data_IF_079598456251
#
_entry.id   IF_079598456251
#
_cell.length_a   1.000
_cell.length_b   1.000
_cell.length_c   1.000
_cell.angle_alpha   90.00
_cell.angle_beta   90.00
_cell.angle_gamma   90.00
#
_symmetry.space_group_name_H-M   'P 1'
#
loop_
_entity.id
_entity.type
_entity.pdbx_description
1 polymer ?
#
# COMPACT_ATOMS: atom_id res chain seq x y z
N UNK A 1 12.77 21.29 13.11
CA UNK A 1 11.45 21.89 12.26
C UNK A 1 10.79 21.02 12.44
N UNK A 2 9.35 22.07 13.10
CA UNK A 2 8.38 21.01 13.59
C UNK A 2 7.33 21.13 12.26
N UNK A 3 7.28 19.48 11.62
CA UNK A 3 5.94 19.10 11.11
C UNK A 3 5.38 19.67 11.34
N UNK A 4 4.07 20.05 10.77
CA UNK A 4 2.43 20.29 11.28
C UNK A 4 1.86 18.97 10.44
N UNK A 5 0.68 18.73 11.41
CA UNK A 5 0.14 16.92 10.85
C UNK A 5 -0.29 17.05 9.31
N UNK A 6 -0.78 18.70 8.46
CA UNK A 6 -0.93 18.68 7.66
C UNK A 6 0.08 17.98 6.08
N UNK A 7 1.13 17.92 6.61
CA UNK A 7 2.36 17.82 5.42
C UNK A 7 2.75 16.39 5.02
N UNK A 8 2.44 15.46 6.00
CA UNK A 8 2.49 14.07 5.89
C UNK A 8 2.11 12.91 4.51
N UNK A 9 1.22 13.30 4.38
CA UNK A 9 0.13 12.76 2.87
C UNK A 9 -0.71 13.83 2.74
N UNK A 10 -0.86 13.93 1.45
CA UNK A 10 -2.13 14.47 0.49
C UNK A 10 -2.77 13.44 0.03
N UNK A 11 -3.86 13.85 -0.09
CA UNK A 11 -5.44 12.79 -0.36
C UNK A 11 -6.11 13.31 -1.65
N UNK A 12 -6.13 12.62 -2.96
CA UNK A 12 -6.98 13.82 -3.58
C UNK A 12 -8.39 12.35 -4.11
N UNK A 13 -9.23 12.68 -4.42
CA UNK A 13 -10.58 12.20 -4.57
C UNK A 13 -10.91 12.18 -6.23
N UNK A 14 -10.87 10.84 -6.94
CA UNK A 14 -10.97 11.02 -8.54
C UNK A 14 -12.58 10.37 -8.66
N UNK A 15 -12.94 11.00 -9.72
CA UNK A 15 -14.44 10.04 -10.18
C UNK A 15 -15.90 10.55 -9.47
N UNK A 16 -16.91 10.00 -9.79
CA UNK A 16 -18.00 10.39 -9.12
C UNK A 16 -18.47 8.40 -8.31
N UNK A 17 -18.49 8.73 -6.72
CA UNK A 17 -19.06 7.48 -5.89
C UNK A 17 -19.70 7.26 -6.17
N UNK A 18 -21.24 7.56 -6.67
CA UNK A 18 -22.47 7.52 -6.59
C UNK A 18 -22.88 6.12 -8.15
N UNK A 19 -21.95 6.20 -8.75
CA UNK A 19 -22.33 5.20 -10.43
C UNK A 19 -20.47 4.51 -9.91
N UNK A 20 -19.83 4.38 -9.31
CA UNK A 20 -18.72 3.11 -9.03
C UNK A 20 -19.22 1.93 -8.61
N UNK A 21 -18.49 1.49 -9.64
CA UNK A 21 -18.58 -0.39 -8.74
C UNK A 21 -18.36 -0.65 -7.74
N UNK A 22 -17.14 0.32 -7.26
CA UNK A 22 -16.73 0.18 -5.96
C UNK A 22 -15.79 1.23 -6.07
N UNK A 23 -15.21 1.81 -4.68
CA UNK A 23 -14.16 2.61 -4.08
C UNK A 23 -12.51 1.96 -3.87
N UNK A 24 -12.02 2.74 -4.51
CA UNK A 24 -10.73 2.12 -4.77
C UNK A 24 -9.85 2.90 -3.58
N UNK A 25 -9.02 2.91 -2.84
CA UNK A 25 -7.68 3.30 -1.85
C UNK A 25 -6.64 3.16 -2.33
N UNK A 26 -6.43 4.13 -3.16
CA UNK A 26 -4.88 4.16 -3.64
C UNK A 26 -3.57 4.90 -2.95
N UNK A 27 -2.82 4.10 -2.99
CA UNK A 27 -1.53 4.80 -2.07
C UNK A 27 -0.39 4.47 -3.27
N UNK A 28 0.14 5.53 -3.34
CA UNK A 28 0.93 5.96 -4.58
C UNK A 28 2.97 5.14 -3.99
N UNK A 29 3.76 5.15 -5.28
CA UNK A 29 5.27 4.23 -3.94
C UNK A 29 5.56 5.69 -3.74
N UNK A 30 6.61 4.77 -2.93
CA UNK A 30 7.51 6.17 -2.28
C UNK A 30 8.21 7.26 -3.05
N UNK A 31 8.23 8.03 -2.63
CA UNK A 31 8.13 10.11 -3.54
C UNK A 31 7.59 9.36 -5.02
N UNK A 32 6.71 9.69 -5.12
CA UNK A 32 5.82 10.07 -6.21
C UNK A 32 4.36 10.20 -5.93
N UNK A 33 4.09 11.70 -6.14
CA UNK A 33 3.42 12.29 -6.34
C UNK A 33 1.57 11.71 -7.41
N UNK A 34 0.70 12.02 -7.00
CA UNK A 34 -0.54 11.49 -7.94
C UNK A 34 -0.37 11.74 -8.90
N UNK A 35 0.18 12.48 -9.60
CA UNK A 35 0.52 13.21 -10.69
C UNK A 35 1.15 12.10 -11.95
N UNK A 36 2.01 11.65 -11.28
CA UNK A 36 2.85 10.62 -12.06
C UNK A 36 2.56 9.24 -11.76
N UNK A 37 1.26 8.51 -11.28
CA UNK A 37 0.60 7.62 -11.31
C UNK A 37 -0.88 8.38 -11.71
N UNK A 38 -1.36 9.05 -12.17
CA UNK A 38 -1.99 9.58 -12.96
C UNK A 38 -3.09 8.80 -14.21
N UNK A 39 -1.93 7.88 -15.13
CA UNK A 39 -2.24 7.17 -16.30
C UNK A 39 -2.83 5.68 -15.14
N UNK A 40 -2.90 5.11 -13.94
CA UNK A 40 -3.15 4.18 -13.28
C UNK A 40 -4.09 4.68 -13.01
N UNK A 41 -4.92 5.74 -12.13
CA UNK A 41 -6.22 6.43 -11.48
C UNK A 41 -7.00 6.48 -12.98
N UNK A 42 -6.53 7.00 -13.88
CA UNK A 42 -7.19 7.30 -15.15
C UNK A 42 -7.86 5.49 -15.88
N UNK A 43 -6.79 4.78 -16.00
CA UNK A 43 -7.23 3.65 -16.04
C UNK A 43 -8.34 3.31 -14.82
N UNK A 44 -8.68 3.00 -14.22
CA UNK A 44 -9.05 2.31 -12.76
C UNK A 44 -10.66 2.84 -12.96
N UNK A 45 -10.68 4.05 -12.99
CA UNK A 45 -11.37 5.32 -13.40
C UNK A 45 -12.44 4.75 -14.45
N UNK A 46 -11.96 4.11 -15.56
CA UNK A 46 -12.27 4.02 -16.94
C UNK A 46 -12.62 2.41 -16.96
N UNK A 47 -12.45 2.07 -15.84
CA UNK A 47 -13.13 0.64 -15.21
C UNK A 47 -14.06 0.70 -14.31
N UNK A 48 -14.98 2.03 -14.66
CA UNK A 48 -15.77 2.25 -13.43
C UNK A 48 -15.58 2.30 -11.51
N UNK A 49 -14.40 2.18 -11.56
CA UNK A 49 -14.28 2.37 -10.23
C UNK A 49 -13.78 4.05 -9.76
N UNK A 50 -14.51 3.92 -8.71
CA UNK A 50 -14.01 5.61 -8.21
C UNK A 50 -12.82 5.44 -7.07
N UNK A 51 -11.83 6.57 -7.05
CA UNK A 51 -10.67 6.45 -6.41
C UNK A 51 -10.35 7.45 -5.86
N UNK A 52 -9.39 7.31 -4.39
CA UNK A 52 -9.27 7.87 -3.20
C UNK A 52 -7.93 7.66 -3.41
N UNK A 53 -6.96 8.23 -3.51
CA UNK A 53 -5.83 8.68 -4.27
C UNK A 53 -4.96 9.27 -2.79
N UNK A 54 -3.54 8.73 -2.28
CA UNK A 54 -2.75 9.00 -1.04
C UNK A 54 -1.27 9.40 -1.90
N UNK A 55 -0.79 10.39 -1.85
CA UNK A 55 0.41 10.28 -1.99
C UNK A 55 1.24 10.72 -0.41
N UNK A 56 2.57 10.19 -0.45
CA UNK A 56 3.47 10.18 1.12
C UNK A 56 4.74 11.21 0.54
N UNK A 57 4.84 12.11 1.20
CA UNK A 57 6.08 13.32 0.82
C UNK A 57 6.88 12.59 1.34
N UNK A 58 8.30 12.42 0.24
CA UNK A 58 10.00 12.37 0.68
C UNK A 58 10.17 12.96 1.37
N UNK A 59 10.06 14.40 1.73
CA UNK A 59 10.44 14.81 2.93
C UNK A 59 10.08 13.72 4.16
N UNK A 60 9.61 13.32 4.73
CA UNK A 60 9.05 12.64 6.15
C UNK A 60 10.08 11.39 5.66
N UNK A 61 10.73 10.67 5.01
CA UNK A 61 11.77 9.64 4.88
C UNK A 61 13.07 10.43 4.71
N UNK A 62 13.28 11.79 4.30
CA UNK A 62 14.61 12.41 3.75
C UNK A 62 15.06 12.68 5.03
N UNK A 63 13.95 13.75 5.60
CA UNK A 63 14.21 15.00 6.87
C UNK A 63 14.43 13.87 8.39
N UNK A 64 13.96 12.67 8.15
CA UNK A 64 13.05 11.89 9.56
C UNK A 64 13.89 11.21 10.03
N UNK A 65 13.65 11.00 11.45
CA UNK A 65 13.84 9.99 12.44
C UNK A 65 12.89 8.68 12.03
N UNK A 66 13.25 7.75 11.42
CA UNK A 66 12.56 6.53 11.14
C UNK A 66 11.64 6.36 12.27
N UNK A 67 11.06 6.88 13.50
CA UNK A 67 10.00 6.34 13.96
C UNK A 67 8.73 7.34 13.50
N UNK A 68 9.15 7.92 12.87
CA UNK A 68 7.94 8.92 12.00
C UNK A 68 7.16 7.49 11.42
N UNK A 69 7.70 7.08 11.06
CA UNK A 69 6.64 5.77 9.86
C UNK A 69 5.88 5.24 10.84
N UNK A 70 5.22 4.79 11.87
CA UNK A 70 4.16 4.31 12.53
C UNK A 70 3.46 5.19 12.86
N UNK A 71 3.83 6.99 13.04
CA UNK A 71 2.87 8.16 12.94
C UNK A 71 2.26 8.34 11.84
N UNK A 72 3.27 8.46 10.67
CA UNK A 72 2.65 8.31 9.02
C UNK A 72 1.45 7.11 8.97
N UNK A 73 1.81 6.13 9.40
CA UNK A 73 0.97 4.87 9.10
C UNK A 73 -0.50 5.06 9.19
N UNK A 74 -0.13 5.55 11.05
CA UNK A 74 -1.89 5.58 12.38
C UNK A 74 -2.55 7.01 11.11
N UNK A 75 -2.24 8.10 10.76
CA UNK A 75 -2.71 9.09 10.42
C UNK A 75 -3.20 8.78 8.94
N UNK A 76 -2.19 8.47 8.20
CA UNK A 76 -3.13 7.41 7.03
C UNK A 76 -4.80 6.75 7.10
N UNK A 77 -4.28 5.85 8.37
CA UNK A 77 -5.36 4.90 8.75
C UNK A 77 -6.57 5.35 9.16
N UNK A 78 -6.42 6.53 10.00
CA UNK A 78 -7.17 7.56 10.20
C UNK A 78 -8.28 8.30 9.23
N UNK A 79 -7.35 8.65 8.76
CA UNK A 79 -8.10 9.32 7.75
C UNK A 79 -9.03 8.60 6.86
N UNK A 80 -7.90 7.16 5.95
CA UNK A 80 -8.95 6.13 5.58
C UNK A 80 -10.16 5.84 6.07
N UNK A 81 -10.23 5.60 7.46
CA UNK A 81 -11.41 5.36 8.69
C UNK A 81 -12.32 6.33 7.82
N UNK A 82 -11.87 7.54 7.95
CA UNK A 82 -13.05 8.88 8.13
C UNK A 82 -13.76 9.04 6.87
N UNK A 83 -12.27 9.19 5.44
CA UNK A 83 -13.31 8.60 4.22
C UNK A 83 -13.86 7.58 3.83
N UNK A 84 -13.88 6.68 4.20
CA UNK A 84 -14.53 5.73 4.42
C UNK A 84 -16.34 5.80 4.93
N UNK A 85 -16.22 6.30 6.41
CA UNK A 85 -17.37 6.32 7.02
C UNK A 85 -18.14 7.33 6.20
N UNK A 86 -17.13 8.73 5.86
CA UNK A 86 -18.11 9.43 4.77
C UNK A 86 -19.01 8.75 3.57
N UNK A 87 -18.12 8.42 3.34
CA UNK A 87 -18.68 8.06 1.44
C UNK A 87 -19.88 6.11 2.15
N UNK A 88 -19.63 5.63 2.69
CA UNK A 88 -20.67 4.90 3.71
C UNK A 88 -21.62 5.61 3.73
N UNK A 89 -21.95 6.33 4.67
CA UNK A 89 -22.88 7.65 4.83
C UNK A 89 -23.68 8.27 2.93
N UNK A 90 -22.91 8.48 2.13
CA UNK A 90 -23.04 8.58 0.72
C UNK A 90 -23.56 7.36 0.33
N UNK A 91 -24.18 6.66 0.28
CA UNK A 91 -24.21 4.79 -0.03
C UNK A 91 -23.03 4.26 -1.06
N UNK A 92 -22.09 4.68 -0.43
CA UNK A 92 -20.68 3.34 -1.12
C UNK A 92 -20.53 2.23 -0.29
N UNK A 93 -20.74 1.01 -0.33
CA UNK A 93 -21.18 -0.24 0.01
C UNK A 93 -19.45 -0.70 -0.16
N UNK A 94 -19.21 -0.76 -1.05
CA UNK A 94 -18.24 -1.73 -1.53
C UNK A 94 -16.54 -0.91 -1.42
N UNK A 95 -15.33 -1.68 -1.04
CA UNK A 95 -14.32 -0.81 -0.69
C UNK A 95 -13.38 -1.75 -1.08
N UNK A 96 -12.20 -1.31 -1.80
CA UNK A 96 -10.62 -2.13 -2.12
C UNK A 96 -9.85 -1.32 -1.90
N UNK A 97 -8.56 -1.86 -2.08
CA UNK A 97 -7.06 -0.76 -2.26
C UNK A 97 -6.53 -1.25 -3.66
N UNK A 98 -5.57 -0.91 -3.55
CA UNK A 98 -4.23 -1.13 -4.46
C UNK A 98 -3.13 -0.05 -3.61
N UNK A 99 -2.37 -0.96 -3.72
CA UNK A 99 -0.93 -0.14 -2.91
C UNK A 99 0.21 -0.61 -3.98
N UNK A 100 1.22 0.56 -3.59
CA UNK A 100 2.56 0.16 -4.79
C UNK A 100 3.50 0.58 -4.03
N UNK A 101 4.30 -0.62 -3.67
CA UNK A 101 5.54 -0.20 -3.05
C UNK A 101 5.37 0.15 -1.51
N UNK A 102 6.00 1.74 -1.02
CA UNK A 102 5.80 1.77 0.31
C UNK A 102 4.26 1.73 0.68
N UNK A 103 3.67 2.21 -0.69
CA UNK A 103 2.08 2.41 -0.42
C UNK A 103 1.34 0.60 -0.04
N UNK A 104 2.24 -0.43 -0.62
CA UNK A 104 1.27 -1.91 -0.38
C UNK A 104 1.58 -2.18 1.57
N UNK A 105 3.09 -1.54 1.66
CA UNK A 105 3.13 -1.39 3.12
C UNK A 105 2.55 -0.97 4.23
N UNK A 106 1.97 0.59 3.89
CA UNK A 106 0.81 1.10 4.63
C UNK A 106 -0.29 0.24 4.53
N UNK A 107 -0.84 0.03 3.13
CA UNK A 107 -2.08 -0.50 3.30
C UNK A 107 -2.07 -1.78 3.88
N UNK A 108 -0.65 -2.53 4.04
CA UNK A 108 -0.58 -4.32 4.55
C UNK A 108 -1.28 -3.71 6.39
N UNK A 109 -0.90 -2.60 6.65
CA UNK A 109 -1.06 -2.52 8.02
C UNK A 109 -2.45 -1.35 7.99
N UNK A 110 -2.95 -1.30 7.16
CA UNK A 110 -4.86 -0.53 7.20
C UNK A 110 -5.47 -2.13 7.48
N UNK A 111 -5.39 -3.44 6.59
CA UNK A 111 -6.44 -4.28 6.81
C UNK A 111 -6.66 -4.86 7.94
N UNK A 112 -7.74 -5.71 7.83
CA UNK A 112 -8.29 -6.18 9.01
C UNK A 112 -8.86 -5.77 10.08
N UNK A 113 -8.31 -6.00 11.06
CA UNK A 113 -8.96 -5.60 12.56
C UNK A 113 -8.73 -3.65 12.23
N UNK A 114 -7.85 -3.22 12.01
CA UNK A 114 -7.68 -1.57 11.50
C UNK A 114 -8.88 -1.18 10.37
N UNK A 115 -8.76 -1.48 9.44
CA UNK A 115 -9.92 -1.16 8.72
C UNK A 115 -11.22 -1.96 7.77
N UNK A 116 -11.61 -2.82 9.08
CA UNK A 116 -12.46 -3.93 8.36
C UNK A 116 -13.26 -3.48 6.77
N UNK A 117 -13.50 -2.32 6.38
CA UNK A 117 -13.83 -2.63 4.73
C UNK A 117 -13.51 -2.98 4.09
N UNK A 118 -11.79 -2.51 4.23
CA UNK A 118 -11.09 -3.19 3.14
C UNK A 118 -10.56 -4.84 2.82
N UNK A 119 -11.92 -5.05 2.36
CA UNK A 119 -11.38 -6.86 2.24
C UNK A 119 -11.18 -7.43 1.20
N UNK A 120 -10.60 -6.79 0.27
CA UNK A 120 -9.65 -7.03 -1.05
C UNK A 120 -8.84 -5.99 -1.37
N UNK A 121 -7.92 -6.70 -2.59
CA UNK A 121 -6.98 -5.21 -2.52
C UNK A 121 -5.30 -6.36 -3.40
N UNK A 122 -4.87 -5.22 -3.64
CA UNK A 122 -3.81 -5.31 -4.52
C UNK A 122 -2.15 -5.10 -4.01
N UNK A 123 -1.60 -6.03 -3.11
CA UNK A 123 -0.14 -5.08 -2.83
C UNK A 123 0.79 -5.72 -4.23
N UNK A 124 1.18 -3.84 -4.84
CA UNK A 124 2.16 -4.11 -5.80
C UNK A 124 3.67 -3.72 -5.51
N UNK A 125 4.06 -4.88 -5.60
CA UNK A 125 5.90 -4.64 -5.15
C UNK A 125 6.18 -4.09 -3.82
N UNK A 126 5.19 -4.60 -3.00
CA UNK A 126 5.52 -4.50 -1.27
C UNK A 126 6.35 -5.64 -0.56
N UNK A 127 6.94 -5.26 0.27
CA UNK A 127 7.77 -6.53 1.08
C UNK A 127 8.20 -5.88 2.25
N UNK A 128 9.12 -5.90 2.84
CA UNK A 128 9.67 -5.72 4.24
C UNK A 128 10.48 -3.83 3.86
N UNK A 129 9.69 -3.50 4.49
CA UNK A 129 9.86 -2.26 4.39
C UNK A 129 11.37 -1.63 5.06
N UNK A 130 12.07 -2.11 6.05
CA UNK A 130 13.23 -1.97 6.41
C UNK A 130 14.36 -2.38 5.56
N UNK A 131 14.34 -3.49 4.92
CA UNK A 131 15.17 -4.06 3.83
C UNK A 131 14.86 -3.14 2.72
N UNK A 132 13.40 -3.43 2.46
CA UNK A 132 13.95 -1.92 1.20
C UNK A 132 14.26 -1.00 1.29
N UNK A 133 13.71 0.10 2.02
CA UNK A 133 14.63 1.16 2.51
C UNK A 133 16.30 1.11 2.63
N UNK A 134 16.24 0.27 3.19
CA UNK A 134 18.52 -0.24 3.48
C UNK A 134 18.70 -0.14 2.06
N UNK A 135 18.27 -1.21 0.78
CA UNK A 135 18.53 -1.03 0.11
C UNK A 135 18.75 0.29 -0.81
N UNK A 136 17.47 1.24 -0.42
CA UNK A 136 17.88 2.25 -1.53
C UNK A 136 18.69 2.92 -1.09
N UNK A 137 20.35 3.77 -1.99
CA UNK A 137 21.28 3.99 -1.22
C UNK A 137 21.54 5.40 -0.42
N UNK A 138 20.55 6.42 -0.86
CA UNK A 138 20.46 7.52 -0.79
C UNK A 138 19.52 7.66 0.70
N UNK A 139 18.71 6.68 0.59
CA UNK A 139 18.25 6.74 2.38
C UNK A 139 18.91 5.76 2.78
N UNK A 140 19.88 4.92 3.28
CA UNK A 140 20.83 4.23 3.71
C UNK A 140 21.69 4.54 3.89
N UNK A 141 22.31 5.61 2.94
CA UNK A 141 23.22 7.15 3.69
C UNK A 141 22.88 7.79 4.50
N UNK A 142 21.45 8.33 4.66
CA UNK A 142 20.81 9.01 5.80
C UNK A 142 20.99 8.38 6.76
N UNK A 143 20.42 7.29 7.02
CA UNK A 143 20.23 6.66 8.03
C UNK A 143 21.25 6.22 9.00
N UNK A 144 22.62 5.77 7.94
CA UNK A 144 23.96 5.34 8.58
C UNK A 144 24.59 7.08 9.28
N UNK A 145 24.47 8.01 8.79
CA UNK A 145 25.10 9.29 8.36
C UNK A 145 24.05 9.83 10.56
N UNK A 146 22.83 9.14 10.48
CA UNK A 146 22.05 9.02 11.95
C UNK A 146 22.40 8.60 12.88
N UNK A 147 23.40 7.61 12.98
CA UNK A 147 23.52 6.23 13.26
C UNK A 147 22.25 5.32 13.44
N UNK A 148 22.25 5.00 12.58
CA UNK A 148 20.68 3.86 12.01
C UNK A 148 21.36 2.72 11.46
N UNK A 149 20.98 1.80 11.85
CA UNK A 149 21.87 0.03 11.19
C UNK A 149 20.72 -0.44 10.98
N UNK A 150 20.23 -1.54 9.68
CA UNK A 150 19.34 -2.24 9.22
C UNK A 150 18.77 -3.21 10.61
N UNK A 151 19.56 -3.51 11.25
CA UNK A 151 18.81 -4.36 12.69
C UNK A 151 17.90 -3.38 13.59
N UNK A 152 18.91 -2.04 13.81
CA UNK A 152 17.99 -1.16 14.52
C UNK A 152 16.26 -0.51 13.86
N UNK A 153 16.57 -0.68 12.31
CA UNK A 153 15.19 -0.29 12.01
C UNK A 153 14.28 -1.69 11.96
N UNK A 154 14.75 -2.74 11.52
CA UNK A 154 14.20 -3.96 11.80
C UNK A 154 13.20 -3.86 13.19
N UNK A 155 13.91 -3.63 14.25
CA UNK A 155 13.65 -3.78 15.78
C UNK A 155 12.60 -2.47 15.37
N UNK A 156 12.75 -1.42 15.67
CA UNK A 156 12.20 0.21 15.63
C UNK A 156 10.84 -0.40 14.85
N UNK A 157 10.46 -1.13 13.98
CA UNK A 157 9.66 -1.24 12.45
C UNK A 157 8.77 -2.72 12.96
N UNK A 158 9.47 -3.61 14.18
CA UNK A 158 8.93 -4.50 13.84
C UNK A 158 7.51 -5.02 14.10
N UNK A 159 6.88 -4.00 14.53
CA UNK A 159 5.39 -4.47 15.19
C UNK A 159 4.57 -3.88 13.70
N UNK A 160 4.99 -3.03 12.77
CA UNK A 160 4.62 -2.74 11.42
C UNK A 160 4.71 -3.78 10.41
N UNK A 161 6.16 -4.50 10.87
CA UNK A 161 6.40 -5.72 9.75
C UNK A 161 5.22 -6.81 9.87
N UNK A 162 4.50 -7.01 11.19
CA UNK A 162 3.87 -8.43 11.63
C UNK A 162 2.41 -7.55 12.41
N UNK A 163 1.56 -6.94 11.83
CA UNK A 163 0.50 -6.71 11.98
C UNK A 163 -0.43 -7.34 12.75
N UNK A 164 -0.85 -7.41 13.62
CA UNK A 164 -2.41 -8.01 14.48
C UNK A 164 -3.22 -7.94 13.09
N UNK A 165 -3.81 -8.63 12.03
CA UNK A 165 -5.21 -8.67 11.06
C UNK A 165 -6.09 -8.79 12.48
N UNK A 166 -6.26 -9.37 13.09
CA UNK A 166 -7.21 -10.01 13.74
C UNK A 166 -7.55 -11.70 12.65
N UNK A 167 -9.40 -11.27 12.18
CA UNK A 167 -9.76 -12.67 11.15
C UNK A 167 -10.07 -12.04 9.92
N UNK A 168 -9.40 -12.40 9.44
CA UNK A 168 -9.64 -11.89 7.45
C UNK A 168 -10.13 -12.74 6.87
N UNK A 169 -11.34 -13.56 7.01
CA UNK A 169 -12.40 -14.52 6.79
C UNK A 169 -13.20 -13.78 5.66
N UNK A 170 -13.19 -14.41 3.88
CA UNK A 170 -13.78 -13.71 3.22
C UNK A 170 -13.10 -12.76 2.60
N UNK A 171 -11.58 -12.31 2.97
CA UNK A 171 -10.83 -11.12 2.65
C UNK A 171 -9.84 -12.01 1.44
N UNK A 172 -9.77 -10.95 0.23
CA UNK A 172 -9.37 -11.37 -1.08
C UNK A 172 -8.10 -10.11 -1.35
N UNK A 173 -6.52 -11.34 -1.10
CA UNK A 173 -5.54 -10.05 -1.46
C UNK A 173 -4.76 -10.56 -2.71
N UNK A 174 -3.89 -10.09 -3.51
CA UNK A 174 -3.45 -10.67 -4.40
C UNK A 174 -1.87 -9.34 -4.41
N UNK A 175 -0.79 -10.04 -4.24
CA UNK A 175 0.66 -9.87 -4.36
C UNK A 175 0.51 -9.73 -5.92
N UNK A 176 0.96 -8.62 -5.78
CA UNK A 176 1.76 -8.56 -7.29
C UNK A 176 3.63 -8.31 -7.41
N UNK A 177 4.59 -9.29 -8.11
CA UNK A 177 5.90 -9.15 -7.69
C UNK A 177 6.73 -9.32 -9.28
N UNK A 178 8.26 -9.14 -8.55
CA UNK A 178 8.85 -9.21 -10.18
C UNK A 178 9.99 -10.05 -10.02
N UNK A 179 10.32 -11.55 -10.46
CA UNK A 179 11.70 -11.81 -9.91
C UNK A 179 12.98 -11.11 -9.88
N UNK A 180 13.04 -10.02 -10.63
CA UNK A 180 14.56 -9.17 -10.80
C UNK A 180 14.19 -8.32 -9.77
N UNK A 181 13.08 -8.16 -9.23
CA UNK A 181 12.29 -6.94 -7.95
C UNK A 181 14.36 -7.13 -7.18
N UNK A 182 14.94 -6.21 -7.17
CA UNK A 182 15.72 -5.75 -6.46
C UNK A 182 15.88 -5.51 -4.96
N UNK A 183 14.80 -4.54 -4.26
CA UNK A 183 14.56 -4.09 -3.36
C UNK A 183 12.89 -5.26 -2.81
N UNK A 184 11.92 -5.39 -3.04
CA UNK A 184 11.41 -6.49 -3.02
C UNK A 184 10.82 -7.89 -3.34
N UNK A 185 11.92 -8.40 -3.30
CA UNK A 185 11.84 -10.02 -3.94
C UNK A 185 11.38 -10.50 -3.38
N UNK A 186 10.97 -11.41 -4.20
CA UNK A 186 10.06 -12.53 -4.24
C UNK A 186 10.05 -13.30 -2.43
N UNK A 187 10.63 -13.50 -1.94
CA UNK A 187 11.12 -13.97 -1.07
C UNK A 187 10.55 -13.02 0.40
N UNK A 188 10.76 -11.88 0.09
CA UNK A 188 10.16 -11.10 1.38
C UNK A 188 8.51 -11.13 1.13
N UNK A 189 8.12 -10.73 -0.15
CA UNK A 189 6.61 -11.14 -0.57
C UNK A 189 6.16 -12.57 0.31
N UNK A 190 6.35 -13.07 0.08
CA UNK A 190 5.90 -14.45 0.59
C UNK A 190 5.82 -15.03 1.98
N UNK A 191 6.79 -13.87 3.02
CA UNK A 191 6.70 -13.65 4.61
C UNK A 191 5.51 -12.84 4.46
N UNK A 192 5.06 -12.07 3.67
CA UNK A 192 3.53 -11.19 4.06
C UNK A 192 2.50 -12.18 3.69
N UNK A 193 2.44 -13.09 3.30
CA UNK A 193 1.60 -13.96 2.26
C UNK A 193 1.02 -14.86 3.40
N UNK A 194 1.95 -15.45 4.56
CA UNK A 194 2.05 -16.15 5.67
C UNK A 194 0.88 -16.12 6.55
N UNK A 195 0.73 -14.53 7.22
CA UNK A 195 0.36 -14.09 8.53
C UNK A 195 -1.17 -13.80 7.86
N UNK A 196 -1.18 -13.60 6.86
CA UNK A 196 -3.07 -13.15 6.01
C UNK A 196 -3.02 -14.29 5.75
N UNK A 197 -2.72 -15.51 5.46
CA UNK A 197 -3.15 -17.14 5.43
C UNK A 197 -3.39 -17.36 6.52
N UNK A 198 -2.71 -16.94 7.44
CA UNK A 198 -3.38 -17.79 8.67
C UNK A 198 -4.09 -17.25 9.37
N UNK A 199 -4.64 -15.40 9.26
CA UNK A 199 -5.58 -14.78 9.47
C UNK A 199 -7.15 -15.42 8.74
N UNK A 200 -7.03 -16.64 8.27
CA UNK A 200 -8.34 -16.89 7.13
C UNK A 200 -8.08 -15.81 5.80
N UNK A 201 -7.39 -15.29 5.08
CA UNK A 201 -7.36 -14.66 4.10
C UNK A 201 -7.41 -15.71 2.53
N UNK A 202 -7.78 -15.47 1.59
CA UNK A 202 -7.59 -15.75 0.28
C UNK A 202 -6.55 -14.85 -0.17
N UNK A 203 -5.42 -15.94 -0.22
CA UNK A 203 -4.18 -15.00 -0.72
C UNK A 203 -3.78 -15.53 -1.83
N UNK A 204 -3.13 -14.62 -3.10
CA UNK A 204 -2.59 -15.22 -4.12
C UNK A 204 -1.62 -14.49 -5.07
N UNK A 205 -0.25 -15.05 -5.22
CA UNK A 205 0.69 -13.98 -5.61
C UNK A 205 0.72 -13.78 -7.50
N UNK A 206 0.98 -13.12 -7.49
CA UNK A 206 1.26 -12.65 -9.71
C UNK A 206 2.45 -12.08 -9.83
N UNK A 207 2.78 -12.49 -10.84
CA UNK A 207 3.74 -12.04 -11.52
C UNK A 207 3.85 -11.20 -12.59
N UNK A 208 4.95 -10.01 -12.60
CA UNK A 208 4.79 -9.03 -13.93
C UNK A 208 6.44 -8.97 -14.11
N UNK A 209 6.45 -9.21 -15.58
CA UNK A 209 7.37 -8.87 -16.34
C UNK A 209 8.57 -8.05 -16.22
N UNK A 210 9.59 -7.65 -15.37
CA UNK A 210 10.55 -6.11 -14.80
C UNK A 210 11.78 -6.91 -14.76
N UNK A 211 12.37 -6.06 -14.64
CA UNK A 211 14.00 -6.24 -14.32
C UNK A 211 14.64 -5.47 -13.38
N UNK A 212 13.65 -4.67 -13.05
CA UNK A 212 14.31 -3.74 -11.39
C UNK A 212 12.78 -3.73 -10.42
N UNK A 213 12.60 -3.36 -8.99
CA UNK A 213 12.12 -2.63 -8.38
C UNK A 213 10.61 -1.52 -9.47
N UNK A 214 11.69 -0.26 -9.91
CA UNK A 214 10.90 0.85 -10.41
C UNK A 214 9.84 -0.17 -11.79
N UNK A 215 10.78 -0.67 -12.70
CA UNK A 215 10.17 -1.29 -13.78
C UNK A 215 8.93 -2.40 -13.12
N UNK A 216 9.01 -3.04 -12.02
CA UNK A 216 7.79 -4.21 -11.21
C UNK A 216 6.42 -3.13 -10.94
N UNK A 217 7.07 -2.06 -10.14
CA UNK A 217 6.15 -1.16 -10.06
C UNK A 217 5.37 -0.59 -11.14
N UNK A 218 5.81 0.06 -12.05
CA UNK A 218 5.08 0.74 -13.42
C UNK A 218 4.52 -0.64 -13.96
N UNK A 219 4.63 -1.96 -14.32
CA UNK A 219 4.37 -3.40 -14.89
C UNK A 219 2.59 -3.33 -13.60
N UNK A 220 2.96 -3.43 -12.72
CA UNK A 220 1.71 -3.56 -11.80
C UNK A 220 0.48 -2.24 -11.80
N UNK A 221 0.92 -0.78 -12.14
CA UNK A 221 0.35 0.28 -11.83
C UNK A 221 -0.06 -0.02 -13.35
N UNK A 222 0.37 -0.29 -14.43
CA UNK A 222 0.03 -0.26 -15.55
C UNK A 222 -1.16 -1.37 -15.88
N UNK A 223 -1.10 -2.82 -14.97
CA UNK A 223 -2.26 -3.67 -15.07
C UNK A 223 -3.06 -3.44 -14.07
N UNK A 224 -3.38 -2.25 -13.04
CA UNK A 224 -4.12 -2.49 -12.07
C UNK A 224 -5.40 -2.50 -12.11
N UNK A 225 -6.04 -2.27 -13.61
CA UNK A 225 -7.47 -2.55 -13.24
C UNK A 225 -7.73 -4.05 -13.26
N UNK A 226 -6.98 -4.59 -14.02
CA UNK A 226 -6.96 -6.39 -14.74
C UNK A 226 -6.40 -6.82 -13.14
N UNK A 227 -5.91 -6.31 -12.05
CA UNK A 227 -5.02 -6.85 -10.68
C UNK A 227 -6.49 -6.97 -10.15
N UNK A 228 -6.81 -5.33 -9.95
CA UNK A 228 -8.14 -5.12 -9.15
C UNK A 228 -9.55 -5.84 -9.68
N UNK A 229 -9.84 -5.78 -10.39
CA UNK A 229 -10.84 -7.21 -11.28
C UNK A 229 -10.79 -8.38 -10.93
N UNK A 230 -9.71 -9.12 -10.93
CA UNK A 230 -9.46 -10.53 -10.56
C UNK A 230 -9.45 -10.45 -9.33
N UNK A 231 -9.20 -9.90 -8.37
CA UNK A 231 -9.05 -9.95 -7.09
C UNK A 231 -10.57 -9.71 -6.13
N UNK A 232 -11.68 -8.90 -6.97
CA UNK A 232 -12.94 -8.70 -6.61
C UNK A 232 -13.81 -9.10 -7.29
N UNK A 233 -13.79 -10.01 -8.36
CA UNK A 233 -14.46 -10.92 -9.21
C UNK A 233 -14.34 -12.40 -8.68
N UNK A 234 -13.36 -13.04 -7.62
CA UNK A 234 -12.97 -14.49 -7.22
C UNK A 234 -13.83 -14.56 -6.27
N UNK A 235 -15.17 -15.04 -7.01
CA UNK A 235 -16.24 -15.30 -5.72
C UNK A 235 -16.14 -15.98 -4.84
N UNK A 236 -17.27 -16.17 -3.81
CA UNK A 236 -16.56 -17.34 -2.72
C UNK A 236 -16.67 -18.98 -3.81
N UNK A 237 -15.22 -20.09 -3.69
CA UNK A 237 -15.32 -20.37 -4.12
C UNK A 237 -15.97 -21.76 -3.46
#
# INVERSE_FOLDING_TARGET
MVFTHDSLFQAEEFGTSAQAVATIIFICPYNTPIQKVSFAIRRLLRAGYHVVAYETTSVVFMAADPLILPELISQVRNDIRLRIAKLTAAGVTEFGFFGSSLGSFILYNCVGREVPELRWGVFNTGGNIAQGMWKMLDLRELHVARGWSLPRLEEAWAELQWPDFGRLDGCRFVFVSSRRDDIAPVGNIMQYMGPMLEAGAEVSARRVPAVSHRTAVIAGLWNAPRFVRMVRQAGPG
#
